data_IF_492939635569
#
_entry.id   IF_492939635569
#
_cell.length_a   1.000
_cell.length_b   1.000
_cell.length_c   1.000
_cell.angle_alpha   90.00
_cell.angle_beta   90.00
_cell.angle_gamma   90.00
#
_symmetry.space_group_name_H-M   'P 1'
#
loop_
_entity.id
_entity.type
_entity.pdbx_description
1 polymer ?
#
# COMPACT_ATOMS: atom_id res chain seq x y z
N UNK A 1 -52.31 -28.24 39.06
CA UNK A 1 -52.33 -26.75 38.32
C UNK A 1 -52.59 -25.82 39.44
N UNK A 2 -51.27 -25.02 39.75
CA UNK A 2 -51.44 -23.90 40.69
C UNK A 2 -51.87 -22.38 39.44
N UNK A 3 -53.23 -22.01 40.18
CA UNK A 3 -53.42 -20.81 39.34
C UNK A 3 -52.40 -19.54 39.93
N UNK A 4 -51.92 -18.77 39.03
CA UNK A 4 -51.00 -17.66 38.79
C UNK A 4 -51.74 -16.75 39.31
N UNK A 5 -51.98 -16.36 40.60
CA UNK A 5 -52.94 -15.21 41.27
C UNK A 5 -52.13 -13.60 40.67
N UNK A 6 -52.85 -13.42 39.47
CA UNK A 6 -52.35 -11.87 39.05
C UNK A 6 -52.75 -11.04 39.83
N UNK A 7 -51.54 -10.29 40.34
CA UNK A 7 -51.75 -8.88 41.47
C UNK A 7 -52.79 -8.10 40.85
N UNK A 8 -53.41 -7.37 42.09
CA UNK A 8 -54.61 -6.56 41.58
C UNK A 8 -53.80 -4.91 41.07
N UNK A 9 -53.93 -4.54 40.01
CA UNK A 9 -53.19 -3.46 39.72
C UNK A 9 -52.72 -2.41 40.23
N UNK A 10 -53.75 -1.48 41.89
CA UNK A 10 -53.27 -1.36 42.79
C UNK A 10 -52.13 -1.87 43.22
N UNK A 11 -51.58 -2.81 43.77
CA UNK A 11 -50.45 -3.38 44.16
C UNK A 11 -49.36 -3.45 43.52
N UNK A 12 -49.40 -3.34 41.88
CA UNK A 12 -48.51 -3.66 41.20
C UNK A 12 -48.03 -1.88 40.92
N UNK A 13 -48.79 -0.72 41.01
CA UNK A 13 -48.62 0.59 41.14
C UNK A 13 -48.20 0.92 42.52
N UNK A 14 -49.03 0.44 43.78
CA UNK A 14 -47.33 0.36 45.28
C UNK A 14 -46.16 0.07 45.17
N UNK A 15 -45.84 -1.44 44.42
CA UNK A 15 -44.40 -1.36 44.47
C UNK A 15 -43.73 -1.27 43.40
N UNK A 16 -44.39 -0.60 42.72
CA UNK A 16 -43.42 0.07 41.64
C UNK A 16 -43.23 1.45 41.96
N UNK A 17 -43.59 2.21 42.99
CA UNK A 17 -43.78 3.43 43.45
C UNK A 17 -42.94 3.08 45.07
N UNK A 18 -42.42 1.94 45.75
CA UNK A 18 -42.05 1.30 46.18
C UNK A 18 -40.34 1.70 46.21
N UNK A 19 -39.69 1.48 44.81
CA UNK A 19 -38.49 1.08 44.21
C UNK A 19 -38.07 2.46 43.37
N UNK A 20 -39.21 3.33 42.59
CA UNK A 20 -39.02 4.29 42.01
C UNK A 20 -37.90 5.72 42.50
N UNK A 21 -37.50 5.41 44.04
CA UNK A 21 -36.64 6.88 44.67
C UNK A 21 -35.18 5.87 45.15
N UNK A 22 -35.03 4.11 44.93
CA UNK A 22 -34.10 3.71 45.67
C UNK A 22 -32.89 3.91 45.02
N UNK A 23 -33.12 3.92 43.36
CA UNK A 23 -32.19 3.89 42.57
C UNK A 23 -32.04 5.41 41.65
N UNK A 24 -32.62 6.69 42.12
CA UNK A 24 -32.04 7.78 41.98
C UNK A 24 -30.96 8.61 42.67
N UNK A 25 -29.90 8.37 42.00
CA UNK A 25 -28.85 9.25 42.35
C UNK A 25 -29.22 10.64 42.65
N UNK A 26 -28.70 11.85 43.63
CA UNK A 26 -28.97 12.81 44.16
C UNK A 26 -28.39 13.60 43.33
N UNK A 27 -29.17 14.46 42.92
CA UNK A 27 -29.29 15.82 41.40
C UNK A 27 -27.56 15.82 41.23
N UNK A 28 -27.21 16.09 42.65
CA UNK A 28 -25.46 16.35 42.47
C UNK A 28 -24.18 15.51 42.03
N UNK A 29 -24.69 13.98 42.36
CA UNK A 29 -24.06 12.99 41.45
C UNK A 29 -24.46 12.59 40.47
N UNK A 30 -25.30 12.75 40.07
CA UNK A 30 -25.58 12.45 38.66
C UNK A 30 -25.23 13.43 37.63
N UNK A 31 -24.99 14.92 38.39
CA UNK A 31 -24.37 15.91 37.59
C UNK A 31 -22.62 15.85 37.33
N UNK A 32 -22.22 14.90 38.76
CA UNK A 32 -20.66 15.25 38.63
C UNK A 32 -20.15 13.73 37.83
N UNK A 33 -21.24 12.52 37.39
CA UNK A 33 -20.79 11.44 36.60
C UNK A 33 -20.86 12.26 35.25
N UNK A 34 -22.11 13.04 34.88
CA UNK A 34 -22.40 13.20 33.12
C UNK A 34 -20.98 14.09 32.91
N UNK A 35 -20.16 14.77 33.75
CA UNK A 35 -19.25 16.06 33.39
C UNK A 35 -18.03 14.88 33.67
N UNK A 36 -17.95 13.66 34.10
CA UNK A 36 -16.67 13.07 34.57
C UNK A 36 -16.69 12.46 33.11
N UNK A 37 -18.24 11.75 32.41
CA UNK A 37 -17.83 10.79 31.05
C UNK A 37 -17.57 12.17 29.94
N UNK A 38 -18.03 13.43 30.07
CA UNK A 38 -17.87 14.43 28.96
C UNK A 38 -16.34 14.56 28.93
N UNK A 39 -15.44 14.53 29.94
CA UNK A 39 -14.28 14.85 30.46
C UNK A 39 -13.51 14.00 29.64
N UNK A 40 -14.14 12.65 29.84
CA UNK A 40 -13.43 11.05 29.84
C UNK A 40 -13.11 11.23 28.20
N UNK A 41 -14.48 11.85 27.22
CA UNK A 41 -14.85 11.79 25.82
C UNK A 41 -13.80 12.49 25.36
N UNK A 42 -13.59 14.06 25.69
CA UNK A 42 -12.58 15.18 25.48
C UNK A 42 -11.24 14.54 25.74
N UNK A 43 -11.06 13.98 26.66
CA UNK A 43 -9.58 13.24 26.61
C UNK A 43 -9.44 12.16 25.36
N UNK A 44 -10.15 11.37 25.60
CA UNK A 44 -9.80 10.63 23.94
C UNK A 44 -9.35 10.87 22.94
N UNK A 45 -10.39 11.76 22.44
CA UNK A 45 -10.27 12.72 21.35
C UNK A 45 -9.15 14.15 21.25
N UNK A 46 -9.08 14.38 22.33
CA UNK A 46 -7.72 15.10 22.71
C UNK A 46 -6.20 14.28 22.09
N UNK A 47 -6.39 13.04 23.20
CA UNK A 47 -5.28 11.90 22.40
C UNK A 47 -5.09 11.39 21.30
N UNK A 48 -6.61 10.83 20.68
CA UNK A 48 -5.95 10.72 19.49
C UNK A 48 -5.98 11.86 18.40
N UNK A 49 -6.12 13.23 18.92
CA UNK A 49 -6.11 14.18 17.66
C UNK A 49 -4.21 14.59 17.70
N UNK A 50 -3.97 14.65 18.60
CA UNK A 50 -2.34 14.51 19.33
C UNK A 50 -1.42 13.35 18.88
N UNK A 51 -1.89 12.11 18.64
CA UNK A 51 -1.40 11.43 17.94
C UNK A 51 -1.32 11.38 16.36
N UNK A 52 -1.96 12.10 15.39
CA UNK A 52 -2.57 12.68 14.51
C UNK A 52 -1.37 13.58 14.20
N UNK A 53 -1.18 14.73 14.39
CA UNK A 53 -0.32 16.08 14.53
C UNK A 53 1.28 15.62 14.82
N UNK A 54 1.62 14.48 16.22
CA UNK A 54 2.78 13.79 16.15
C UNK A 54 3.52 13.05 14.94
N UNK A 55 2.57 12.12 14.64
CA UNK A 55 2.87 11.04 13.54
C UNK A 55 2.90 9.67 14.37
N UNK A 56 2.39 9.32 15.67
CA UNK A 56 2.44 8.58 16.68
C UNK A 56 1.17 8.02 15.98
N UNK A 57 1.49 6.92 15.25
CA UNK A 57 0.40 5.96 15.00
C UNK A 57 -0.07 5.15 16.26
N UNK A 58 -0.81 4.93 17.00
CA UNK A 58 -1.27 4.02 17.58
C UNK A 58 -2.28 2.66 16.98
N UNK A 59 -1.80 2.18 15.92
CA UNK A 59 -2.03 0.71 15.82
C UNK A 59 -3.24 0.55 14.94
N UNK A 60 -3.86 1.74 14.08
CA UNK A 60 -4.70 1.95 13.37
C UNK A 60 -4.61 1.73 11.98
N UNK A 61 -3.48 1.31 11.50
CA UNK A 61 -3.10 1.08 9.77
C UNK A 61 -3.88 0.27 8.82
N UNK A 62 -4.88 0.03 9.79
CA UNK A 62 -6.23 -0.72 8.38
C UNK A 62 -6.75 0.29 8.13
N UNK A 63 -7.14 1.56 8.36
CA UNK A 63 -7.62 2.44 7.53
C UNK A 63 -6.97 3.63 6.92
N UNK A 64 -5.89 3.67 6.77
CA UNK A 64 -4.78 5.08 6.26
C UNK A 64 -3.71 4.69 4.69
N UNK A 65 -4.34 3.28 4.49
CA UNK A 65 -3.99 3.13 3.36
C UNK A 65 -4.47 3.59 2.27
N UNK A 66 -5.62 4.12 2.24
CA UNK A 66 -5.82 4.68 1.08
C UNK A 66 -6.48 6.02 1.23
N UNK A 67 -5.56 7.10 1.28
CA UNK A 67 -6.00 8.81 1.16
C UNK A 67 -4.70 9.31 0.66
N UNK A 68 -5.15 8.92 -1.01
CA UNK A 68 -4.17 9.88 -1.93
C UNK A 68 -5.74 10.96 -2.21
N UNK A 69 -7.00 10.91 -1.64
CA UNK A 69 -7.67 11.53 -2.02
C UNK A 69 -7.71 13.08 -0.69
N UNK A 70 -7.93 14.47 -1.51
CA UNK A 70 -8.17 15.42 -0.91
C UNK A 70 -9.26 15.96 -0.06
N UNK A 71 -10.16 14.98 -0.29
CA UNK A 71 -11.33 14.67 0.56
C UNK A 71 -11.38 14.49 1.97
N UNK A 72 -10.54 13.73 2.73
CA UNK A 72 -10.31 13.27 3.81
C UNK A 72 -9.49 14.08 4.16
N UNK A 73 -8.47 14.79 4.36
CA UNK A 73 -7.76 15.57 4.53
C UNK A 73 -8.80 16.87 5.27
N UNK A 74 -10.00 17.60 4.18
CA UNK A 74 -10.51 18.67 4.90
C UNK A 74 -11.48 18.50 5.78
N UNK A 75 -12.70 17.10 6.13
CA UNK A 75 -12.99 16.44 7.07
C UNK A 75 -12.36 16.51 8.25
N UNK A 76 -10.98 16.20 8.63
CA UNK A 76 -10.52 15.99 9.62
C UNK A 76 -10.42 17.30 9.84
N UNK A 77 -9.69 18.25 9.11
CA UNK A 77 -9.57 19.67 9.69
C UNK A 77 -10.77 20.06 10.22
N UNK A 78 -11.84 20.03 10.01
CA UNK A 78 -13.09 20.77 10.28
C UNK A 78 -13.74 19.95 11.54
N UNK A 79 -13.54 18.49 11.81
CA UNK A 79 -14.35 17.93 13.19
C UNK A 79 -12.68 18.73 14.01
N UNK A 80 -11.56 18.76 13.74
CA UNK A 80 -10.74 19.13 14.64
C UNK A 80 -11.19 20.89 14.98
N UNK A 81 -10.92 21.92 14.18
CA UNK A 81 -11.45 22.67 14.43
C UNK A 81 -12.71 22.89 15.06
N UNK A 82 -14.03 22.24 14.76
CA UNK A 82 -15.24 22.39 15.48
C UNK A 82 -14.94 21.96 16.83
N UNK A 83 -14.67 20.67 17.34
CA UNK A 83 -13.91 20.10 18.38
C UNK A 83 -13.00 21.23 19.76
N UNK A 84 -12.55 22.01 18.89
CA UNK A 84 -11.89 23.23 19.58
C UNK A 84 -12.53 24.14 19.66
N UNK A 85 -13.70 24.86 19.24
CA UNK A 85 -14.63 25.44 19.34
C UNK A 85 -15.59 25.27 20.22
N UNK A 86 -16.11 23.57 20.05
CA UNK A 86 -16.66 23.52 21.73
C UNK A 86 -16.04 23.25 22.71
N UNK A 87 -15.22 22.74 22.83
CA UNK A 87 -14.17 22.92 24.12
C UNK A 87 -13.93 24.40 24.59
N UNK A 88 -13.39 25.23 24.20
CA UNK A 88 -13.36 26.91 24.45
C UNK A 88 -14.79 27.62 24.87
N UNK A 89 -16.30 27.14 23.99
CA UNK A 89 -17.35 26.98 24.70
C UNK A 89 -17.69 26.76 25.71
N UNK A 90 -17.54 25.15 26.02
CA UNK A 90 -17.76 24.91 27.48
C UNK A 90 -16.38 24.80 28.44
N UNK A 91 -15.65 25.44 28.55
CA UNK A 91 -14.65 25.64 29.24
C UNK A 91 -14.74 27.16 29.50
N UNK A 92 -15.50 28.18 28.68
CA UNK A 92 -16.25 29.60 29.18
C UNK A 92 -17.13 29.15 30.06
N UNK A 93 -17.61 28.55 29.39
CA UNK A 93 -19.14 28.16 30.62
C UNK A 93 -18.93 27.38 31.74
N UNK A 94 -18.07 26.70 32.06
CA UNK A 94 -17.49 25.81 33.16
C UNK A 94 -16.92 27.04 33.91
N UNK A 95 -15.95 27.78 33.25
CA UNK A 95 -15.30 29.25 34.41
C UNK A 95 -16.25 29.69 35.13
N UNK A 96 -17.38 30.04 34.57
CA UNK A 96 -18.17 31.01 35.10
C UNK A 96 -18.91 30.09 36.59
N UNK A 97 -18.90 29.04 37.04
CA UNK A 97 -19.03 27.98 37.78
C UNK A 97 -17.93 28.06 39.44
N UNK A 98 -17.95 28.96 39.93
CA UNK A 98 -16.97 29.16 40.89
C UNK A 98 -17.60 27.67 41.91
N UNK A 99 -17.35 26.59 41.44
CA UNK A 99 -17.46 25.44 42.87
C UNK A 99 -15.90 25.11 42.67
N UNK A 100 -15.22 25.05 43.85
CA UNK A 100 -13.99 24.72 44.29
C UNK A 100 -13.63 23.10 44.39
N UNK A 101 -15.11 22.43 44.65
CA UNK A 101 -15.03 20.82 44.81
C UNK A 101 -15.13 20.19 42.68
N UNK A 102 -15.88 21.07 42.21
CA UNK A 102 -15.54 20.42 40.59
C UNK A 102 -14.29 20.76 40.25
N UNK A 103 -13.98 22.03 40.08
CA UNK A 103 -12.28 22.18 39.81
C UNK A 103 -11.61 21.32 40.50
N UNK A 104 -11.45 20.89 41.64
CA UNK A 104 -10.86 19.99 41.88
C UNK A 104 -10.61 18.45 41.64
N UNK A 105 -12.02 18.01 41.08
CA UNK A 105 -11.91 16.61 40.85
C UNK A 105 -11.72 16.48 39.40
N UNK A 106 -11.92 17.95 38.30
CA UNK A 106 -11.22 17.94 37.06
C UNK A 106 -9.79 17.81 37.00
N UNK A 107 -9.48 18.41 38.07
CA UNK A 107 -7.60 18.40 37.86
C UNK A 107 -6.80 17.12 37.98
N UNK A 108 -7.31 16.01 39.07
CA UNK A 108 -7.62 14.48 39.25
C UNK A 108 -7.70 13.97 38.35
N UNK A 109 -9.02 13.97 37.88
CA UNK A 109 -9.04 13.22 36.08
C UNK A 109 -8.57 13.62 35.25
N UNK A 110 -8.14 14.60 35.14
CA UNK A 110 -7.37 15.39 34.05
C UNK A 110 -5.55 14.76 34.42
N UNK A 111 -4.98 14.78 35.86
CA UNK A 111 -3.99 14.47 35.90
C UNK A 111 -3.91 12.87 35.63
N UNK A 112 -4.87 12.04 35.96
CA UNK A 112 -4.87 10.23 35.52
C UNK A 112 -4.85 10.23 33.65
N UNK A 113 -5.75 10.94 33.22
CA UNK A 113 -5.39 10.65 31.68
C UNK A 113 -4.16 11.22 30.99
N UNK A 114 -3.28 12.11 31.65
CA UNK A 114 -1.60 12.56 31.50
C UNK A 114 -0.88 11.55 31.61
N UNK A 115 -1.36 10.77 32.93
CA UNK A 115 -0.51 10.09 33.84
C UNK A 115 -0.49 8.32 32.62
N UNK A 116 -1.99 8.24 32.13
CA UNK A 116 -2.22 6.92 31.42
C UNK A 116 -1.69 7.27 29.80
N UNK A 117 -1.72 8.36 29.76
CA UNK A 117 -1.11 8.84 27.87
C UNK A 117 0.30 8.46 28.46
N UNK A 118 1.10 8.88 29.41
CA UNK A 118 2.57 9.06 29.20
C UNK A 118 3.16 7.64 29.41
N UNK A 119 1.86 6.86 30.69
CA UNK A 119 2.62 5.33 30.32
C UNK A 119 2.41 4.65 29.23
N UNK A 120 1.51 4.60 28.09
CA UNK A 120 1.12 4.17 26.91
C UNK A 120 1.78 4.48 25.91
N UNK A 121 2.36 6.24 25.87
CA UNK A 121 3.68 6.38 25.22
C UNK A 121 4.68 6.04 25.90
N UNK A 122 4.84 5.34 26.65
CA UNK A 122 6.30 4.91 27.54
C UNK A 122 6.58 3.17 26.86
N UNK A 123 4.63 2.64 27.01
CA UNK A 123 4.96 0.84 26.89
C UNK A 123 5.16 1.03 25.03
N UNK A 124 4.32 1.84 23.98
CA UNK A 124 5.03 2.09 22.89
C UNK A 124 6.18 2.41 22.18
N UNK A 125 6.99 3.23 23.25
CA UNK A 125 8.53 3.49 23.02
C UNK A 125 9.15 2.05 23.53
N UNK A 126 8.80 1.30 24.14
CA UNK A 126 9.46 0.28 24.48
C UNK A 126 9.06 -0.83 23.75
N UNK A 127 7.91 -0.97 22.73
CA UNK A 127 7.70 -2.11 21.94
C UNK A 127 8.56 -1.53 21.03
N UNK A 128 8.64 0.04 20.47
CA UNK A 128 9.40 0.21 19.07
C UNK A 128 10.82 0.09 19.19
N UNK A 129 11.47 -0.31 20.61
CA UNK A 129 12.74 -0.60 21.37
C UNK A 129 12.85 -2.28 21.39
N UNK A 130 12.01 -2.72 21.12
CA UNK A 130 11.80 -4.48 21.26
C UNK A 130 11.76 -5.10 19.68
N UNK A 131 10.67 -4.32 19.25
CA UNK A 131 10.74 -4.33 17.85
C UNK A 131 12.22 -3.91 17.39
N UNK A 132 12.69 -4.57 17.25
CA UNK A 132 14.00 -4.05 16.45
C UNK A 132 13.81 -4.06 14.81
N UNK A 133 13.05 -2.83 14.55
CA UNK A 133 13.37 -2.37 13.29
C UNK A 133 14.96 -1.93 13.40
N UNK A 134 15.98 -2.45 13.69
CA UNK A 134 17.18 -2.28 12.96
C UNK A 134 16.99 -1.34 11.84
N UNK A 135 17.27 -0.06 11.56
CA UNK A 135 17.01 1.18 10.68
C UNK A 135 18.44 0.46 9.59
N UNK A 136 19.15 -0.30 10.47
CA UNK A 136 20.51 -0.70 9.51
C UNK A 136 20.08 -2.33 8.91
N UNK A 137 19.26 -2.61 9.25
CA UNK A 137 18.49 -4.13 8.88
C UNK A 137 16.76 -4.10 8.01
N UNK A 138 16.93 -3.08 7.01
CA UNK A 138 16.16 -3.46 5.70
C UNK A 138 17.01 -3.93 5.41
N UNK A 139 16.79 -5.39 4.79
CA UNK A 139 17.16 -6.98 4.21
C UNK A 139 17.27 -5.54 2.86
N UNK A 140 18.64 -5.43 2.15
CA UNK A 140 18.45 -4.27 1.08
C UNK A 140 17.84 -4.78 0.00
N UNK A 141 16.55 -3.95 0.16
CA UNK A 141 15.78 -3.56 -1.02
C UNK A 141 17.06 -3.12 -1.82
N UNK A 142 17.84 -3.83 -2.15
CA UNK A 142 18.95 -3.77 -3.60
C UNK A 142 17.88 -2.40 -4.18
N UNK A 143 18.56 -1.49 -4.10
CA UNK A 143 18.15 -0.21 -4.21
C UNK A 143 16.98 -0.41 -5.27
N UNK A 144 15.56 -0.38 -5.14
CA UNK A 144 14.83 -1.14 -6.18
C UNK A 144 14.95 0.14 -7.43
N UNK A 145 14.81 1.31 -6.98
CA UNK A 145 14.92 2.62 -8.05
C UNK A 145 16.30 2.47 -8.69
N UNK A 146 17.58 2.06 -8.45
CA UNK A 146 18.83 1.70 -8.92
C UNK A 146 18.89 0.74 -9.84
N UNK A 147 18.27 -0.68 -9.23
CA UNK A 147 18.27 -2.18 -10.37
C UNK A 147 17.16 -1.88 -11.08
N UNK A 148 15.82 -0.92 -11.13
CA UNK A 148 14.84 -0.61 -12.13
C UNK A 148 15.25 0.18 -12.94
N UNK A 149 15.95 1.13 -12.82
CA UNK A 149 16.89 1.88 -13.57
C UNK A 149 17.94 1.25 -14.52
N UNK A 150 18.95 0.09 -13.76
CA UNK A 150 19.90 -0.20 -14.38
C UNK A 150 19.30 -0.98 -15.39
N UNK A 151 17.67 -2.02 -15.70
CA UNK A 151 17.17 -2.56 -16.37
C UNK A 151 16.61 -1.72 -17.41
N UNK A 152 16.41 -0.56 -17.12
CA UNK A 152 15.60 0.30 -18.16
C UNK A 152 17.00 0.87 -18.77
N UNK A 153 18.25 1.10 -18.29
CA UNK A 153 19.11 1.49 -19.11
C UNK A 153 19.96 -0.22 -20.19
N UNK A 154 19.45 -0.65 -19.85
CA UNK A 154 19.48 -2.13 -20.35
C UNK A 154 18.86 -2.70 -21.69
N UNK A 155 17.41 -1.96 -21.40
CA UNK A 155 16.60 -2.33 -22.45
C UNK A 155 16.35 -1.31 -23.48
N UNK A 156 16.00 -1.46 -24.66
CA UNK A 156 16.10 -0.54 -25.84
C UNK A 156 15.21 -0.69 -26.75
N UNK A 157 14.56 -0.04 -27.63
CA UNK A 157 13.23 -0.07 -28.23
C UNK A 157 13.96 -0.45 -29.61
N UNK A 158 13.01 -1.03 -30.75
CA UNK A 158 13.87 -1.90 -31.90
C UNK A 158 12.78 -1.65 -32.90
N UNK A 159 12.96 -1.49 -33.83
CA UNK A 159 12.13 -1.67 -35.38
C UNK A 159 13.08 -2.04 -36.40
N UNK A 160 11.99 -2.39 -37.04
CA UNK A 160 11.95 -2.95 -38.53
C UNK A 160 11.21 -2.21 -39.29
N UNK A 161 11.37 -2.54 -40.80
CA UNK A 161 10.42 -1.78 -42.18
C UNK A 161 9.02 -2.31 -41.38
N UNK A 162 8.70 -3.14 -40.98
CA UNK A 162 7.08 -3.79 -40.89
C UNK A 162 6.83 -3.44 -39.27
N UNK A 163 7.80 -3.28 -38.49
CA UNK A 163 7.26 -3.57 -36.96
C UNK A 163 8.44 -2.71 -35.92
N UNK A 164 7.50 -2.60 -34.97
CA UNK A 164 8.54 -2.40 -33.76
C UNK A 164 8.50 -3.06 -32.60
N UNK A 165 9.50 -3.18 -31.35
CA UNK A 165 9.48 -3.98 -30.47
C UNK A 165 10.46 -3.45 -29.22
N UNK A 166 10.79 -4.26 -28.11
CA UNK A 166 11.68 -4.12 -27.17
C UNK A 166 13.21 -5.53 -27.06
N UNK A 167 13.86 -4.52 -26.92
CA UNK A 167 15.31 -6.17 -26.89
C UNK A 167 15.82 -5.32 -25.67
N UNK A 168 16.59 -6.25 -24.90
CA UNK A 168 17.18 -6.09 -23.86
C UNK A 168 18.98 -6.97 -24.13
N UNK A 169 19.65 -6.10 -23.31
CA UNK A 169 21.46 -6.50 -23.68
C UNK A 169 21.39 -7.30 -22.16
N UNK A 170 22.49 -8.61 -22.81
CA UNK A 170 22.44 -9.93 -21.88
C UNK A 170 23.83 -9.87 -21.33
N UNK A 171 24.77 -9.27 -22.11
CA UNK A 171 26.50 -9.03 -21.78
C UNK A 171 26.96 -7.42 -22.41
N UNK A 172 28.32 -7.31 -21.66
CA UNK A 172 28.91 -6.05 -22.32
C UNK A 172 29.20 -5.98 -23.67
N UNK A 173 28.93 -6.99 -23.98
CA UNK A 173 29.65 -6.83 -25.57
C UNK A 173 28.84 -6.51 -26.89
N UNK A 174 27.36 -5.73 -26.24
CA UNK A 174 26.39 -5.86 -27.11
C UNK A 174 25.89 -7.17 -27.56
N UNK A 175 25.22 -7.89 -26.75
CA UNK A 175 24.49 -8.81 -27.22
C UNK A 175 23.03 -8.91 -26.72
N UNK A 176 22.10 -8.81 -27.52
CA UNK A 176 20.89 -8.33 -27.19
C UNK A 176 19.61 -9.66 -27.18
N UNK A 177 18.74 -9.75 -26.76
CA UNK A 177 17.34 -10.63 -26.85
C UNK A 177 16.69 -9.98 -27.05
N UNK A 178 15.51 -10.52 -28.12
CA UNK A 178 14.31 -9.91 -28.21
C UNK A 178 13.15 -11.23 -28.81
N UNK A 179 12.13 -11.39 -29.25
CA UNK A 179 11.07 -12.41 -29.26
C UNK A 179 11.32 -11.81 -31.00
N UNK A 180 11.52 -13.32 -31.56
CA UNK A 180 11.39 -13.58 -33.71
C UNK A 180 10.60 -12.67 -33.83
N UNK A 181 9.03 -12.67 -33.56
CA UNK A 181 8.36 -12.51 -34.34
C UNK A 181 8.19 -10.86 -34.40
N UNK A 182 9.26 -10.18 -33.50
CA UNK A 182 9.33 -9.17 -33.81
C UNK A 182 10.38 -8.53 -35.26
N UNK A 183 11.27 -9.80 -35.14
CA UNK A 183 12.19 -9.00 -36.71
C UNK A 183 12.17 -10.19 -37.50
N UNK A 184 10.57 -11.09 -37.73
CA UNK A 184 10.52 -12.12 -38.66
C UNK A 184 10.46 -11.69 -39.82
N UNK A 185 10.61 -11.94 -40.75
CA UNK A 185 11.13 -11.75 -42.60
C UNK A 185 12.12 -10.53 -42.48
N UNK A 186 12.17 -10.21 -41.37
CA UNK A 186 13.06 -8.63 -41.75
C UNK A 186 14.85 -9.28 -42.05
N UNK A 187 15.08 -8.42 -42.90
CA UNK A 187 16.63 -8.86 -42.90
C UNK A 187 17.52 -7.09 -42.47
N UNK A 188 16.34 -6.48 -41.92
CA UNK A 188 17.06 -5.35 -41.68
C UNK A 188 16.56 -4.80 -39.92
N UNK A 189 17.68 -4.30 -38.72
CA UNK A 189 16.70 -4.29 -37.18
C UNK A 189 17.03 -2.79 -37.25
N UNK A 190 16.47 -2.05 -36.18
CA UNK A 190 17.35 -1.03 -35.77
C UNK A 190 17.11 -0.70 -34.43
N UNK A 191 18.31 -0.68 -33.66
CA UNK A 191 18.33 0.21 -32.38
C UNK A 191 17.60 1.93 -32.21
N UNK A 192 16.49 2.39 -31.82
CA UNK A 192 16.08 3.75 -32.01
C UNK A 192 16.62 4.37 -30.48
N UNK A 193 17.51 5.00 -30.76
CA UNK A 193 18.55 5.83 -29.89
C UNK A 193 17.75 7.46 -29.54
N UNK A 194 17.82 7.89 -28.91
CA UNK A 194 17.44 9.24 -28.61
C UNK A 194 18.40 10.09 -29.82
N UNK A 195 20.09 9.55 -30.07
CA UNK A 195 20.85 10.18 -30.81
C UNK A 195 20.19 9.60 -32.21
N UNK A 196 19.51 9.11 -32.91
CA UNK A 196 19.29 8.77 -33.93
C UNK A 196 18.97 6.91 -34.20
N UNK A 197 18.78 6.21 -35.15
CA UNK A 197 18.71 5.03 -35.49
C UNK A 197 20.01 3.97 -36.12
N UNK A 198 19.94 3.03 -35.11
CA UNK A 198 21.63 2.43 -35.45
C UNK A 198 21.04 0.93 -35.74
N UNK A 199 22.28 0.17 -37.13
CA UNK A 199 21.52 -0.78 -37.19
C UNK A 199 22.15 -2.31 -35.92
N UNK A 200 21.64 -3.17 -35.86
CA UNK A 200 21.42 -4.37 -35.06
C UNK A 200 21.84 -5.58 -36.59
N UNK A 201 23.14 -6.44 -36.05
CA UNK A 201 22.99 -8.09 -36.65
C UNK A 201 22.29 -8.78 -36.26
N UNK A 202 21.44 -9.44 -36.76
CA UNK A 202 20.68 -10.97 -36.40
C UNK A 202 21.92 -11.41 -36.29
N UNK A 203 22.44 -12.00 -35.18
CA UNK A 203 23.12 -13.60 -34.75
C UNK A 203 22.75 -14.71 -35.08
N UNK A 204 21.76 -14.93 -34.67
CA UNK A 204 20.80 -16.24 -34.50
C UNK A 204 19.27 -15.88 -33.99
N UNK A 205 18.24 -16.89 -34.58
CA UNK A 205 16.77 -16.69 -34.37
C UNK A 205 16.30 -18.10 -33.94
N UNK A 206 15.79 -18.47 -33.42
CA UNK A 206 14.51 -19.42 -33.10
C UNK A 206 13.01 -19.41 -32.98
N UNK A 207 12.72 -19.52 -34.41
CA UNK A 207 11.29 -19.49 -34.55
C UNK A 207 10.39 -20.10 -33.38
N UNK A 208 10.60 -21.75 -33.59
CA UNK A 208 10.29 -22.40 -32.54
C UNK A 208 9.90 -22.37 -30.69
N UNK A 209 11.07 -21.09 -30.75
CA UNK A 209 10.96 -20.57 -29.27
C UNK A 209 10.10 -19.28 -29.03
N UNK A 210 10.30 -18.61 -30.28
CA UNK A 210 9.63 -17.02 -30.10
C UNK A 210 10.84 -16.57 -29.63
N UNK A 211 12.26 -16.47 -30.32
CA UNK A 211 13.78 -16.20 -29.85
C UNK A 211 14.85 -15.30 -30.79
N UNK A 212 15.13 -14.25 -30.68
CA UNK A 212 16.29 -14.00 -31.47
C UNK A 212 17.04 -13.26 -30.62
N UNK A 213 18.96 -13.88 -31.36
CA UNK A 213 19.53 -13.21 -30.95
C UNK A 213 20.55 -11.92 -31.54
N UNK A 214 20.28 -10.65 -31.41
CA UNK A 214 20.54 -9.37 -31.82
C UNK A 214 22.27 -8.92 -31.38
N UNK A 215 23.04 -8.37 -32.31
CA UNK A 215 24.60 -7.77 -32.32
C UNK A 215 24.12 -6.25 -32.37
N UNK A 216 24.62 -5.69 -31.52
CA UNK A 216 24.68 -4.12 -31.32
C UNK A 216 26.51 -4.07 -31.27
N UNK A 217 26.84 -2.86 -32.33
CA UNK A 217 28.34 -3.00 -32.23
C UNK A 217 28.68 -2.42 -31.52
N UNK A 218 28.60 -1.43 -30.22
CA UNK A 218 28.77 -0.75 -29.44
C UNK A 218 28.65 -1.62 -27.95
N UNK A 219 29.99 -1.50 -27.19
CA UNK A 219 29.57 -2.00 -25.83
C UNK A 219 28.25 -1.45 -24.75
N UNK A 220 27.42 -2.32 -24.65
CA UNK A 220 26.53 -2.07 -23.44
C UNK A 220 26.95 -2.18 -22.15
N UNK A 221 27.23 -0.79 -21.57
CA UNK A 221 27.51 -0.79 -20.01
C UNK A 221 26.82 -1.10 -18.89
N UNK A 222 25.93 -1.45 -19.24
CA UNK A 222 24.42 -1.76 -18.71
C UNK A 222 24.20 -3.21 -19.22
N UNK A 223 23.78 -4.01 -18.82
CA UNK A 223 23.21 -5.27 -19.02
C UNK A 223 22.51 -6.14 -18.04
N UNK A 224 21.51 -6.95 -18.28
CA UNK A 224 20.73 -7.86 -17.53
C UNK A 224 21.28 -9.20 -16.99
N UNK A 225 21.01 -9.99 -16.14
CA UNK A 225 21.66 -11.19 -15.96
C UNK A 225 20.30 -12.56 -15.94
N UNK A 226 20.57 -13.33 -16.76
CA UNK A 226 19.32 -14.05 -16.82
C UNK A 226 19.18 -15.02 -15.62
N UNK A 227 17.62 -15.68 -15.01
CA UNK A 227 17.86 -16.42 -14.38
C UNK A 227 17.45 -17.65 -14.78
N UNK A 228 17.64 -18.91 -14.30
CA UNK A 228 16.60 -20.12 -14.80
C UNK A 228 15.23 -20.26 -13.50
N UNK A 229 15.02 -19.53 -12.90
CA UNK A 229 13.93 -20.24 -12.01
C UNK A 229 13.62 -18.65 -11.46
N UNK A 230 12.14 -19.26 -11.37
CA UNK A 230 11.22 -18.47 -10.20
C UNK A 230 10.23 -18.61 -9.28
N UNK A 231 9.58 -18.38 -8.02
CA UNK A 231 8.56 -18.54 -7.31
C UNK A 231 7.38 -18.63 -7.35
N UNK A 232 6.16 -18.91 -7.21
CA UNK A 232 4.63 -18.37 -7.03
C UNK A 232 4.79 -17.41 -6.52
N UNK A 233 4.01 -16.09 -6.62
CA UNK A 233 3.91 -14.89 -5.91
C UNK A 233 5.02 -13.83 -5.99
N UNK A 234 5.85 -14.59 -6.13
CA UNK A 234 6.95 -13.07 -6.69
C UNK A 234 6.91 -12.35 -6.82
N UNK A 235 7.38 -11.00 -6.68
CA UNK A 235 7.06 -9.42 -7.21
C UNK A 235 7.59 -9.60 -8.39
N UNK A 236 7.60 -9.09 -9.65
CA UNK A 236 8.26 -9.13 -11.14
C UNK A 236 7.70 -7.49 -11.17
N UNK A 237 8.49 -7.10 -12.40
CA UNK A 237 8.58 -6.10 -13.34
C UNK A 237 8.42 -6.38 -14.62
N UNK A 238 7.29 -6.01 -15.70
CA UNK A 238 7.25 -6.13 -17.24
C UNK A 238 7.90 -4.91 -17.17
N UNK A 239 8.88 -4.89 -18.68
CA UNK A 239 9.56 -3.99 -18.74
C UNK A 239 9.85 -3.00 -20.45
N UNK A 240 8.93 -2.83 -20.98
CA UNK A 240 9.31 -2.71 -22.61
C UNK A 240 8.73 -0.86 -23.05
N UNK A 241 8.62 -1.06 -24.45
CA UNK A 241 8.40 -0.05 -24.99
C UNK A 241 7.53 0.27 -26.22
N UNK A 242 6.30 0.84 -25.32
CA UNK A 242 4.94 -0.02 -25.86
C UNK A 242 5.11 0.76 -27.61
N UNK A 243 3.95 0.64 -28.51
CA UNK A 243 4.38 1.04 -29.88
C UNK A 243 3.61 2.65 -29.88
N UNK A 244 2.90 3.13 -29.25
CA UNK A 244 2.99 4.78 -29.09
C UNK A 244 3.93 5.32 -28.27
N UNK A 245 5.11 4.90 -27.50
CA UNK A 245 5.84 5.88 -26.68
C UNK A 245 7.13 5.66 -27.34
N UNK A 246 7.27 4.88 -28.79
CA UNK A 246 8.49 5.40 -29.99
C UNK A 246 9.15 5.99 -30.24
N UNK A 247 8.02 6.98 -30.23
CA UNK A 247 8.58 8.66 -30.52
C UNK A 247 8.89 9.53 -29.26
N UNK A 248 8.42 9.01 -27.72
CA UNK A 248 8.58 9.75 -26.91
C UNK A 248 10.10 9.12 -25.89
N UNK A 249 10.71 7.99 -26.45
CA UNK A 249 12.03 7.30 -26.29
C UNK A 249 12.07 6.87 -24.68
N UNK A 250 10.53 6.58 -24.40
CA UNK A 250 10.43 6.24 -22.79
C UNK A 250 9.89 4.85 -22.31
N UNK A 251 10.89 3.92 -21.87
CA UNK A 251 10.36 2.66 -21.79
C UNK A 251 8.75 3.06 -20.85
N UNK A 252 7.93 2.06 -20.86
CA UNK A 252 6.99 1.59 -19.78
C UNK A 252 7.38 0.57 -18.89
N UNK A 253 7.15 0.93 -17.59
CA UNK A 253 7.53 -0.24 -16.49
C UNK A 253 5.48 -0.44 -16.03
N UNK A 254 5.59 -1.99 -15.62
CA UNK A 254 4.20 -2.45 -15.12
C UNK A 254 4.68 -2.99 -13.72
N UNK A 255 4.31 -3.48 -12.69
CA UNK A 255 4.55 -4.32 -11.91
C UNK A 255 3.35 -5.48 -11.46
N UNK A 256 3.51 -6.49 -11.18
CA UNK A 256 2.69 -7.62 -10.86
C UNK A 256 3.39 -8.18 -9.95
N UNK A 257 2.82 -9.73 -10.10
CA UNK A 257 3.45 -10.91 -9.59
C UNK A 257 3.53 -12.22 -10.27
N UNK A 258 4.51 -13.42 -10.22
CA UNK A 258 3.94 -14.52 -10.86
C UNK A 258 2.88 -15.22 -10.45
N UNK A 259 1.49 -15.52 -10.79
CA UNK A 259 0.62 -16.17 -11.06
C UNK A 259 0.39 -17.58 -10.98
N UNK A 260 1.04 -17.90 -11.78
CA UNK A 260 1.25 -19.07 -11.93
C UNK A 260 2.49 -19.59 -12.62
N UNK A 261 3.26 -20.67 -12.15
CA UNK A 261 4.24 -21.50 -13.75
C UNK A 261 3.42 -22.51 -14.18
N UNK A 262 3.08 -22.07 -15.67
CA UNK A 262 3.19 -23.60 -16.46
C UNK A 262 4.05 -24.28 -17.08
N UNK A 263 4.24 -25.41 -16.52
CA UNK A 263 5.68 -26.21 -17.13
C UNK A 263 5.20 -27.01 -17.88
N UNK A 264 6.51 -27.58 -18.73
CA UNK A 264 6.38 -28.38 -19.95
C UNK A 264 5.18 -29.07 -20.11
N UNK A 265 5.14 -30.15 -18.83
CA UNK A 265 3.80 -30.79 -18.77
C UNK A 265 2.49 -30.63 -19.20
N UNK A 266 2.38 -29.31 -18.59
CA UNK A 266 0.74 -29.03 -18.49
C UNK A 266 1.19 -28.05 -19.79
N UNK A 267 2.31 -27.38 -20.38
CA UNK A 267 2.05 -26.40 -21.78
C UNK A 267 1.65 -27.69 -22.33
N UNK A 268 2.52 -29.04 -22.93
CA UNK A 268 1.18 -30.35 -23.80
C UNK A 268 -0.03 -30.07 -23.93
N UNK A 269 -0.31 -30.03 -22.46
CA UNK A 269 -1.59 -30.53 -22.46
C UNK A 269 -2.53 -29.39 -23.28
N UNK A 270 -2.18 -28.39 -23.15
CA UNK A 270 -2.99 -26.87 -23.54
C UNK A 270 -2.65 -25.93 -24.90
N UNK A 271 -1.01 -26.83 -25.85
CA UNK A 271 -0.78 -25.97 -26.29
C UNK A 271 -0.23 -27.17 -27.65
N UNK A 272 -1.13 -27.59 -28.37
CA UNK A 272 -0.67 -28.62 -29.04
C UNK A 272 0.54 -28.58 -30.29
N UNK A 273 0.85 -27.28 -30.19
CA UNK A 273 1.50 -26.58 -31.06
C UNK A 273 2.81 -25.84 -30.65
N UNK A 274 2.91 -26.39 -29.45
CA UNK A 274 4.14 -25.33 -28.79
C UNK A 274 5.23 -27.15 -28.34
N UNK A 275 6.81 -26.49 -28.55
CA UNK A 275 7.75 -27.56 -28.32
C UNK A 275 7.57 -28.16 -27.15
N UNK A 276 7.89 -29.16 -26.72
CA UNK A 276 7.98 -29.93 -25.69
C UNK A 276 8.55 -29.62 -24.32
N UNK A 277 9.20 -28.62 -23.94
CA UNK A 277 9.82 -28.21 -23.15
C UNK A 277 10.15 -26.24 -23.20
N UNK A 278 8.87 -25.89 -23.26
CA UNK A 278 8.57 -24.56 -22.97
C UNK A 278 7.74 -24.47 -21.83
N UNK A 279 8.18 -23.87 -20.76
CA UNK A 279 7.67 -23.19 -19.70
C UNK A 279 6.98 -22.00 -19.70
N UNK A 280 5.94 -21.29 -19.09
CA UNK A 280 5.05 -19.98 -19.32
C UNK A 280 5.13 -19.79 -17.99
N UNK A 281 5.70 -18.26 -17.73
CA UNK A 281 5.29 -17.41 -16.11
C UNK A 281 4.24 -16.81 -16.40
N UNK A 282 2.99 -16.87 -15.61
CA UNK A 282 1.98 -16.08 -15.85
C UNK A 282 1.72 -14.95 -15.00
N UNK A 283 1.75 -13.83 -15.28
CA UNK A 283 1.69 -12.46 -14.09
C UNK A 283 0.27 -11.87 -14.58
N UNK A 284 0.10 -10.86 -13.69
CA UNK A 284 -1.55 -9.76 -13.59
C UNK A 284 -0.45 -8.61 -14.01
N UNK A 285 1.20 -8.84 -14.37
CA UNK A 285 1.54 -6.96 -14.65
C UNK A 285 1.54 -7.07 -16.08
N UNK A 286 0.82 -5.46 -16.02
CA UNK A 286 0.27 -5.20 -17.71
C UNK A 286 1.06 -5.19 -18.88
N UNK A 287 1.32 -6.00 -19.51
CA UNK A 287 1.56 -5.79 -20.66
C UNK A 287 0.79 -5.67 -22.36
N UNK A 288 1.26 -4.82 -23.12
CA UNK A 288 0.69 -4.16 -23.57
C UNK A 288 1.37 -4.08 -24.60
N UNK A 289 1.18 -4.12 -26.44
CA UNK A 289 1.56 -3.93 -27.99
C UNK A 289 2.81 -3.48 -28.02
N UNK A 290 4.21 -3.39 -28.05
CA UNK A 290 5.35 -3.05 -28.16
C UNK A 290 6.08 -3.18 -26.75
N UNK A 291 5.49 -3.87 -26.08
CA UNK A 291 6.69 -4.67 -25.14
C UNK A 291 7.04 -6.01 -25.41
N UNK A 292 6.74 -6.36 -26.73
CA UNK A 292 7.33 -7.56 -27.42
C UNK A 292 8.61 -7.96 -27.60
N UNK A 293 9.18 -9.02 -26.74
CA UNK A 293 10.64 -9.47 -26.63
C UNK A 293 11.26 -8.34 -25.40
N UNK A 294 10.51 -7.72 -24.61
CA UNK A 294 11.03 -6.99 -23.66
C UNK A 294 10.60 -7.92 -22.44
#
# INVERSE_FOLDING_TARGET
>A
MGAYRIKSPQKIREERDKYKNKWSFPKRVTYYLFWVAAWAIIGVLAVLGLGWLTGVQLGFDTFAADTSDSQDSQVLFWVTLWGFIIFFAIWRWLKRRKDKDFWRVSANILAVFIALGLIGGAISSVNLHRAGVNKNQATPLCDMHTTLNKAITATYPISTPSGAGTAFAVDANGTLVTAYHVIEDEDIVYMDLVTGRENLQILRTSPEYDLALLKYAKPTPDFLRLIETTELAEQIYALGYPANAFYSGRSTISSGVVSRIITNEDAKRNFESMPADISFIQTDAAVNLGNSGG
#
